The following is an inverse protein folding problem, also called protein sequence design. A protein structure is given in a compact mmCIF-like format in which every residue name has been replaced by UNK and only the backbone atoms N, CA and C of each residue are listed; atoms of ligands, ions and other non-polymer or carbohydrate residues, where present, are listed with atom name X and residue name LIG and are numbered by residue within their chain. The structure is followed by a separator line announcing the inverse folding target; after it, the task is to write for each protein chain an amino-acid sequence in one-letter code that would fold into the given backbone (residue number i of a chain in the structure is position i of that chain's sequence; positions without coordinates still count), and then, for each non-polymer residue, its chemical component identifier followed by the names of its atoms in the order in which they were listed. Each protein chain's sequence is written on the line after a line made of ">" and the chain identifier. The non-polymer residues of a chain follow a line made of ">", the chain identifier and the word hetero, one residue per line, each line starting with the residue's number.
data_IF_961231973303
#
_entry.id   IF_961231973303
#
_cell.length_a   1.000
_cell.length_b   1.000
_cell.length_c   1.000
_cell.angle_alpha   90.00
_cell.angle_beta   90.00
_cell.angle_gamma   90.00
#
_symmetry.space_group_name_H-M   'P 1'
#
loop_
_entity.id
_entity.type
_entity.pdbx_description
1 polymer ?
#
# COMPACT_ATOMS: atom_id res chain seq x y z
N UNK A 1 -5.60 -12.82 -9.57
CA UNK A 1 -4.58 -13.08 -9.43
C UNK A 1 -4.67 -14.74 -9.80
N UNK A 2 -4.79 -15.75 -8.70
CA UNK A 2 -4.99 -17.12 -8.68
C UNK A 2 -6.27 -17.35 -9.48
N UNK A 3 -7.62 -16.89 -9.69
CA UNK A 3 -8.74 -17.12 -10.34
C UNK A 3 -8.58 -17.07 -11.51
N UNK A 4 -7.16 -16.18 -11.94
CA UNK A 4 -6.63 -16.01 -13.91
C UNK A 4 -5.67 -17.25 -13.96
N UNK A 5 -5.43 -17.51 -12.92
CA UNK A 5 -4.45 -18.55 -13.12
C UNK A 5 -5.44 -20.17 -13.18
N UNK A 6 -6.67 -20.09 -13.22
CA UNK A 6 -7.36 -21.47 -13.25
C UNK A 6 -6.69 -22.27 -11.63
N UNK A 7 -6.90 -21.90 -10.48
CA UNK A 7 -7.15 -21.87 -9.26
C UNK A 7 -8.82 -22.17 -8.96
N UNK A 8 -8.81 -23.10 -8.36
CA UNK A 8 -10.42 -23.16 -8.05
C UNK A 8 -10.63 -22.00 -6.63
N UNK A 9 -11.85 -21.77 -6.65
CA UNK A 9 -12.31 -20.81 -5.45
C UNK A 9 -12.70 -21.54 -4.58
N UNK A 10 -12.91 -21.10 -3.56
CA UNK A 10 -11.91 -19.89 -2.73
C UNK A 10 -10.72 -20.57 -2.76
N UNK A 11 -9.49 -19.41 -2.89
CA UNK A 11 -8.37 -19.73 -2.62
C UNK A 11 -7.81 -19.71 -0.89
N UNK A 12 -7.61 -21.08 -0.03
CA UNK A 12 -6.96 -20.61 1.09
C UNK A 12 -5.86 -19.48 1.68
N UNK A 13 -6.51 -18.74 2.60
CA UNK A 13 -5.16 -18.08 2.89
C UNK A 13 -3.68 -18.18 3.02
N UNK A 14 -3.63 -19.98 3.48
CA UNK A 14 -2.01 -20.51 3.53
C UNK A 14 -1.57 -20.84 1.77
N UNK A 15 -2.05 -20.83 1.17
CA UNK A 15 -1.82 -20.79 -0.59
C UNK A 15 -1.17 -19.06 -0.97
N UNK A 16 -2.23 -18.64 -0.68
CA UNK A 16 -1.49 -17.19 -0.37
C UNK A 16 -0.44 -16.26 -0.08
N UNK A 17 -0.23 -16.72 1.69
CA UNK A 17 0.44 -16.37 2.30
C UNK A 17 2.14 -17.21 1.81
N UNK A 18 1.88 -18.80 1.82
CA UNK A 18 3.07 -18.91 0.63
C UNK A 18 3.20 -18.82 -0.47
N UNK A 19 2.49 -17.63 -1.25
CA UNK A 19 2.98 -17.91 -2.21
C UNK A 19 3.48 -16.64 -2.71
N UNK A 20 3.47 -15.64 -1.45
CA UNK A 20 3.85 -14.16 -0.81
C UNK A 20 5.29 -14.38 -0.46
N UNK A 21 5.76 -15.67 0.86
CA UNK A 21 7.01 -15.43 1.07
C UNK A 21 7.79 -16.04 0.08
N UNK A 22 7.23 -17.39 -0.91
CA UNK A 22 8.34 -17.61 -1.87
C UNK A 22 8.65 -16.77 -2.78
N UNK A 23 7.67 -16.01 -2.93
CA UNK A 23 7.59 -14.56 -3.68
C UNK A 23 8.79 -13.51 -3.43
N UNK A 24 8.08 -13.05 -2.46
CA UNK A 24 9.74 -12.44 -1.06
C UNK A 24 11.10 -13.35 -1.43
N UNK A 25 11.18 -14.20 -1.20
CA UNK A 25 12.76 -15.41 -1.15
C UNK A 25 13.21 -15.52 -2.58
N UNK A 26 12.61 -15.40 -3.68
CA UNK A 26 12.71 -15.57 -5.14
C UNK A 26 13.15 -13.89 -5.72
N UNK A 27 12.50 -12.96 -5.10
CA UNK A 27 12.57 -11.88 -6.23
C UNK A 27 13.47 -10.73 -5.12
N UNK A 28 13.50 -10.83 -4.33
CA UNK A 28 14.20 -9.95 -3.12
C UNK A 28 15.77 -9.70 -3.53
N UNK A 29 16.28 -10.96 -3.80
CA UNK A 29 17.88 -10.92 -4.56
C UNK A 29 17.91 -9.99 -5.75
N UNK A 30 17.09 -9.78 -6.43
CA UNK A 30 17.32 -8.78 -7.59
C UNK A 30 16.70 -7.78 -7.38
N UNK A 31 16.03 -7.00 -6.48
CA UNK A 31 14.94 -5.99 -5.76
C UNK A 31 15.83 -5.11 -4.95
N UNK A 32 15.66 -3.62 -4.99
CA UNK A 32 16.21 -2.86 -4.04
C UNK A 32 15.13 -2.65 -2.86
N UNK A 33 13.97 -2.87 -3.08
CA UNK A 33 12.89 -3.04 -1.63
C UNK A 33 11.59 -3.95 -2.45
N UNK A 34 11.08 -4.40 -1.20
CA UNK A 34 9.68 -5.46 -1.80
C UNK A 34 8.58 -4.89 -0.50
N UNK A 35 7.78 -4.94 -1.21
CA UNK A 35 6.26 -4.68 0.05
C UNK A 35 5.94 -6.02 0.19
N UNK A 36 5.63 -5.75 1.29
CA UNK A 36 4.92 -7.33 2.11
C UNK A 36 3.77 -6.87 2.87
N UNK A 37 2.74 -7.41 2.77
CA UNK A 37 1.55 -6.90 3.51
C UNK A 37 1.39 -7.45 5.10
N UNK A 38 0.80 -6.68 5.64
CA UNK A 38 0.54 -7.23 7.38
C UNK A 38 -0.20 -8.42 7.57
N UNK A 39 -0.92 -8.30 6.59
CA UNK A 39 -2.19 -9.58 6.75
C UNK A 39 -1.80 -11.47 6.59
N UNK A 40 -1.43 -11.46 5.53
CA UNK A 40 -1.11 -12.76 4.36
C UNK A 40 1.04 -12.87 4.59
N UNK A 41 1.73 -12.18 4.52
CA UNK A 41 3.00 -13.01 4.54
C UNK A 41 4.18 -12.15 5.43
N UNK A 42 3.90 -10.39 6.37
CA UNK A 42 4.66 -9.74 7.04
C UNK A 42 5.33 -10.64 8.36
N UNK A 43 4.90 -11.11 8.86
CA UNK A 43 5.12 -12.09 10.09
C UNK A 43 6.45 -13.67 9.50
N UNK A 44 5.79 -14.42 8.45
CA UNK A 44 6.00 -15.57 7.76
C UNK A 44 7.38 -14.66 7.15
N UNK A 45 7.50 -13.84 6.52
CA UNK A 45 8.34 -13.18 5.74
C UNK A 45 10.06 -12.72 6.94
N UNK A 46 9.53 -12.50 8.03
CA UNK A 46 10.61 -11.97 9.34
C UNK A 46 11.18 -13.16 9.85
N UNK A 47 9.66 -13.91 10.19
CA UNK A 47 10.14 -15.20 10.58
C UNK A 47 11.01 -15.95 10.33
N UNK A 48 10.79 -16.17 8.50
CA UNK A 48 12.07 -17.25 7.92
C UNK A 48 13.14 -16.61 7.16
N UNK A 49 13.12 -15.29 7.76
CA UNK A 49 14.12 -14.42 6.86
C UNK A 49 14.33 -14.74 5.34
N UNK A 50 12.89 -14.25 4.52
CA UNK A 50 12.42 -14.68 3.42
C UNK A 50 13.26 -13.11 2.48
N UNK A 51 13.49 -12.26 2.60
CA UNK A 51 13.87 -11.22 2.20
C UNK A 51 15.49 -10.83 2.17
N UNK A 52 16.14 -11.05 1.30
CA UNK A 52 17.89 -10.72 0.91
C UNK A 52 18.10 -9.31 1.58
N UNK A 53 19.03 -9.63 2.34
CA UNK A 53 20.10 -8.52 3.09
C UNK A 53 20.47 -7.58 2.33
N UNK A 54 20.29 -7.03 0.83
CA UNK A 54 20.58 -6.24 0.46
C UNK A 54 19.50 -6.11 -0.11
N UNK A 55 17.96 -6.33 0.03
CA UNK A 55 16.33 -5.65 0.05
C UNK A 55 15.85 -5.01 0.87
N UNK A 56 15.37 -3.80 0.78
CA UNK A 56 14.47 -2.98 1.89
C UNK A 56 13.57 -3.39 1.91
N UNK A 57 12.86 -3.91 3.05
CA UNK A 57 11.26 -4.28 3.68
C UNK A 57 10.56 -3.00 3.57
N UNK A 58 9.78 -2.74 2.82
CA UNK A 58 8.44 -1.96 2.98
C UNK A 58 7.31 -2.41 3.62
N UNK A 59 6.43 -2.33 4.47
CA UNK A 59 5.60 -2.62 5.13
C UNK A 59 3.87 -1.89 5.02
N UNK A 60 3.09 -2.49 4.26
CA UNK A 60 1.52 -1.84 4.17
C UNK A 60 1.26 -1.42 5.10
N UNK A 61 0.94 -0.23 5.22
CA UNK A 61 -0.27 -0.03 6.57
C UNK A 61 -1.48 0.37 6.09
N UNK A 62 -2.37 0.48 5.07
CA UNK A 62 -3.01 0.12 5.21
C UNK A 62 -4.59 -1.00 5.05
N UNK A 63 -5.12 -0.50 5.55
CA UNK A 63 -6.25 -1.47 5.48
C UNK A 63 -7.76 -1.08 4.54
N UNK A 64 -8.00 -2.13 4.31
CA UNK A 64 -8.77 -2.01 2.92
C UNK A 64 -10.95 -2.19 3.39
N UNK A 65 -11.39 -1.14 3.40
CA UNK A 65 -12.74 -0.98 3.93
C UNK A 65 -13.79 -1.42 2.59
N UNK A 66 -14.29 -2.48 2.87
CA UNK A 66 -15.50 -2.64 1.72
C UNK A 66 -16.38 -1.97 1.51
N UNK A 67 -17.15 -1.90 0.56
CA UNK A 67 -18.51 -1.17 0.40
C UNK A 67 -19.01 -1.12 -0.90
N UNK A 68 -20.55 -0.84 -0.68
CA UNK A 68 -20.90 -0.39 -2.04
C UNK A 68 -20.68 -1.83 -3.30
N UNK A 69 -20.35 -2.91 -2.83
CA UNK A 69 -20.40 -3.99 -3.63
C UNK A 69 -18.90 -3.95 -4.33
N UNK A 70 -18.10 -3.93 -4.07
CA UNK A 70 -16.49 -3.69 -4.21
C UNK A 70 -15.47 -3.84 -2.94
N UNK A 71 -14.69 -4.80 -2.81
CA UNK A 71 -13.61 -5.25 -2.21
C UNK A 71 -12.82 -4.10 -1.58
N UNK A 72 -12.72 -2.99 -1.99
CA UNK A 72 -12.21 -1.58 -1.54
C UNK A 72 -12.75 -0.20 -1.77
N UNK A 73 -13.96 0.01 -0.97
CA UNK A 73 -14.51 1.14 -1.11
C UNK A 73 -13.92 2.49 -0.40
N UNK A 74 -13.20 2.42 0.63
CA UNK A 74 -12.08 3.06 1.36
C UNK A 74 -11.04 2.34 1.86
N UNK A 75 -10.32 3.24 2.02
CA UNK A 75 -8.46 2.89 2.71
C UNK A 75 -8.49 3.89 4.24
N UNK A 76 -7.96 3.45 5.10
CA UNK A 76 -7.45 4.18 6.41
C UNK A 76 -6.21 3.47 7.25
N UNK A 77 -6.04 3.91 7.62
CA UNK A 77 -4.32 3.74 8.10
C UNK A 77 -4.84 2.61 9.44
N UNK A 78 -3.92 1.16 9.27
CA UNK A 78 -4.14 0.15 9.62
C UNK A 78 -3.78 0.31 11.57
N UNK A 79 -4.65 0.58 11.91
CA UNK A 79 -4.44 1.02 13.49
C UNK A 79 -3.50 -0.25 14.42
N UNK A 80 -3.20 -1.61 13.61
CA UNK A 80 -2.67 -2.59 14.04
C UNK A 80 -1.04 -2.91 14.00
N UNK A 81 -0.94 -1.77 13.16
CA UNK A 81 0.42 -1.34 12.72
C UNK A 81 1.49 -0.88 13.37
N UNK A 82 2.17 -1.59 13.84
CA UNK A 82 3.83 -1.51 15.24
C UNK A 82 4.59 -0.84 14.48
N UNK A 83 4.69 0.44 14.11
CA UNK A 83 6.50 1.17 13.69
C UNK A 83 7.59 0.50 14.14
N UNK A 84 7.54 0.31 15.39
CA UNK A 84 8.14 0.26 16.77
C UNK A 84 8.94 -1.16 16.22
N UNK A 85 7.84 -2.23 16.26
CA UNK A 85 8.20 -3.60 16.18
C UNK A 85 8.73 -3.89 14.78
N UNK A 86 8.14 -3.22 13.15
CA UNK A 86 8.71 -3.12 12.22
C UNK A 86 9.97 -2.49 12.02
N UNK A 87 10.70 -1.57 12.74
CA UNK A 87 11.82 -0.69 12.71
C UNK A 87 12.68 -2.14 13.62
N UNK A 88 12.04 -2.63 14.19
CA UNK A 88 13.09 -3.65 15.07
C UNK A 88 13.08 -4.77 14.07
N UNK A 89 12.57 -5.19 13.32
CA UNK A 89 12.37 -6.40 12.63
C UNK A 89 13.40 -6.00 11.21
N UNK A 90 13.88 -4.97 10.86
CA UNK A 90 14.33 -4.14 9.92
C UNK A 90 13.81 -3.86 9.05
N UNK A 91 12.64 -3.51 8.96
CA UNK A 91 11.73 -2.56 7.81
C UNK A 91 12.27 -1.14 7.92
N UNK A 92 12.25 -0.69 6.69
CA UNK A 92 12.78 0.85 6.40
C UNK A 92 11.58 1.34 5.64
N UNK A 93 10.28 0.99 5.77
CA UNK A 93 9.35 2.35 4.82
C UNK A 93 8.17 1.38 5.57
N UNK A 94 7.21 1.92 5.46
CA UNK A 94 5.76 1.91 5.46
C UNK A 94 5.01 2.98 4.42
N UNK A 95 4.12 2.32 3.70
CA UNK A 95 3.28 2.33 2.70
C UNK A 95 1.88 2.43 2.56
N UNK A 96 1.36 3.42 2.76
CA UNK A 96 0.10 3.77 2.69
C UNK A 96 -0.63 4.44 1.04
N UNK A 97 -2.01 3.13 0.61
CA UNK A 97 -2.42 3.44 -0.36
C UNK A 97 -3.77 4.29 -0.26
N UNK A 98 -3.88 5.52 -0.76
CA UNK A 98 -4.50 6.51 -0.37
C UNK A 98 -5.81 6.61 -2.01
N UNK A 99 -7.11 6.51 -1.60
CA UNK A 99 -8.30 6.31 -2.87
C UNK A 99 -8.37 7.62 -2.63
N UNK A 100 -8.25 8.33 -3.86
CA UNK A 100 -8.33 9.34 -4.76
C UNK A 100 -9.32 9.43 -5.77
N UNK A 101 -10.45 10.23 -5.14
CA UNK A 101 -11.88 10.93 -6.01
C UNK A 101 -11.76 12.40 -6.46
N UNK A 102 -12.43 12.95 -7.01
CA UNK A 102 -12.72 14.50 -7.34
C UNK A 102 -13.72 14.70 -6.33
N UNK A 103 -14.93 14.10 -6.08
CA UNK A 103 -15.97 14.44 -5.02
C UNK A 103 -16.08 14.10 -3.67
N UNK A 104 -14.74 13.34 -3.27
CA UNK A 104 -14.11 13.19 -1.87
C UNK A 104 -13.52 14.35 -1.37
N UNK A 105 -13.93 14.05 0.23
CA UNK A 105 -13.25 15.29 0.99
C UNK A 105 -11.40 15.38 0.85
N UNK A 106 -11.41 16.55 0.46
CA UNK A 106 -9.93 16.29 0.14
C UNK A 106 -8.80 17.32 1.39
N UNK A 107 -9.33 17.83 2.23
CA UNK A 107 -8.60 17.96 3.60
C UNK A 107 -8.70 16.57 4.38
N UNK A 108 -9.84 15.56 4.75
CA UNK A 108 -9.94 14.26 5.10
C UNK A 108 -8.14 13.54 5.01
N UNK A 109 -8.27 13.75 3.54
CA UNK A 109 -7.10 12.52 2.64
C UNK A 109 -5.92 13.26 3.21
N UNK A 110 -6.05 14.72 3.28
CA UNK A 110 -4.20 15.19 3.55
C UNK A 110 -4.02 15.01 4.76
N UNK A 111 -5.34 15.42 6.03
CA UNK A 111 -5.28 14.39 7.58
C UNK A 111 -4.40 13.22 7.65
N UNK A 112 -5.70 12.45 6.72
CA UNK A 112 -4.76 11.53 6.83
C UNK A 112 -3.20 11.05 6.37
N UNK A 113 -2.80 11.67 5.38
CA UNK A 113 -1.28 11.51 4.91
C UNK A 113 -0.48 11.91 5.60
N UNK A 114 -1.01 13.14 6.69
CA UNK A 114 -0.08 13.72 7.54
C UNK A 114 0.08 13.01 9.09
N UNK A 115 -1.06 12.75 9.22
CA UNK A 115 -0.86 11.57 10.26
C UNK A 115 -0.13 10.27 10.21
N UNK A 116 0.13 9.59 8.86
CA UNK A 116 0.62 8.38 8.33
C UNK A 116 2.53 9.22 8.16
N UNK A 117 2.65 10.10 7.72
CA UNK A 117 4.02 10.66 8.19
C UNK A 117 4.48 10.89 9.22
N UNK A 118 3.53 11.53 9.89
CA UNK A 118 3.68 11.56 11.48
C UNK A 118 4.04 9.81 12.31
N UNK A 119 3.70 8.86 11.98
CA UNK A 119 3.98 7.94 12.19
C UNK A 119 4.91 7.62 11.47
N UNK A 120 5.52 7.77 10.28
CA UNK A 120 6.93 6.78 9.87
C UNK A 120 7.60 7.58 10.40
N UNK A 121 7.75 8.50 10.34
CA UNK A 121 9.08 9.75 11.10
C UNK A 121 9.65 10.12 12.63
N UNK A 122 8.30 9.68 13.24
CA UNK A 122 8.70 9.56 15.00
C UNK A 122 9.00 8.47 15.07
N UNK A 123 9.26 7.29 14.32
CA UNK A 123 10.13 6.05 14.20
C UNK A 123 11.32 5.72 13.60
N UNK A 124 11.54 7.22 12.66
CA UNK A 124 12.53 6.83 11.42
C UNK A 124 12.26 6.24 10.49
N UNK A 125 11.40 5.52 10.08
CA UNK A 125 10.97 4.83 8.86
C UNK A 125 10.45 5.78 7.80
N UNK A 126 10.71 6.00 6.38
CA UNK A 126 10.43 5.90 5.36
C UNK A 126 8.94 6.35 5.34
N UNK A 127 8.56 7.08 4.69
CA UNK A 127 6.71 6.96 4.68
C UNK A 127 6.71 7.52 2.76
N UNK A 128 5.83 6.22 2.40
CA UNK A 128 5.12 6.34 1.06
C UNK A 128 4.06 6.18 0.79
N UNK A 129 3.37 7.27 0.18
CA UNK A 129 2.55 7.24 -0.13
C UNK A 129 2.02 6.63 -1.82
N UNK A 130 0.52 5.87 -2.04
CA UNK A 130 0.53 5.19 -3.22
C UNK A 130 -1.34 6.25 -3.60
N UNK A 131 -1.30 7.05 -3.73
CA UNK A 131 -2.77 7.76 -4.42
C UNK A 131 -2.74 6.96 -5.93
N UNK A 132 -4.49 6.47 -5.11
CA UNK A 132 -5.10 5.61 -6.85
C UNK A 132 -6.54 5.63 -6.88
N UNK A 133 -6.29 6.71 -8.23
CA UNK A 133 -7.37 7.47 -8.73
C UNK A 133 -8.73 6.38 -9.13
N UNK A 134 -10.08 6.71 -8.59
CA UNK A 134 -11.37 6.06 -8.54
C UNK A 134 -12.24 7.10 -9.15
N UNK A 135 -12.89 6.72 -10.10
CA UNK A 135 -14.17 7.27 -10.15
C UNK A 135 -15.20 8.26 -9.44
N UNK A 136 -15.37 8.78 -9.78
CA UNK A 136 -16.64 9.89 -8.63
C UNK A 136 -17.37 8.99 -8.47
N UNK A 137 -17.97 9.26 -7.12
CA UNK A 137 -18.96 8.48 -6.43
C UNK A 137 -20.82 8.88 -7.20
N UNK A 138 -20.52 10.03 -7.22
CA UNK A 138 -21.94 10.88 -8.29
C UNK A 138 -21.04 10.98 -9.34
N UNK A 139 -21.60 10.64 -10.46
CA UNK A 139 -21.32 11.27 -12.22
C UNK A 139 -20.63 10.34 -13.15
N UNK A 140 -21.21 10.51 -14.02
CA UNK A 140 -20.73 9.56 -14.91
C UNK A 140 -19.27 9.84 -15.82
N UNK A 141 -18.83 10.68 -15.88
CA UNK A 141 -17.19 11.20 -16.62
C UNK A 141 -16.12 11.66 -15.15
N UNK A 142 -15.25 10.48 -16.00
CA UNK A 142 -14.25 10.28 -15.44
C UNK A 142 -12.85 10.44 -16.42
N UNK A 143 -11.87 11.21 -16.32
CA UNK A 143 -11.10 11.27 -17.04
C UNK A 143 -9.74 10.90 -16.30
N UNK A 144 -9.23 9.81 -15.77
CA UNK A 144 -8.28 9.13 -15.36
C UNK A 144 -7.38 9.44 -15.02
N UNK A 145 -6.84 10.14 -16.38
CA UNK A 145 -5.21 11.19 -16.45
C UNK A 145 -5.40 12.43 -15.87
N UNK A 146 -6.23 12.96 -15.58
CA UNK A 146 -6.72 14.56 -15.15
C UNK A 146 -6.76 14.01 -13.49
N UNK A 147 -7.38 12.95 -12.95
CA UNK A 147 -7.60 12.92 -11.80
C UNK A 147 -6.16 11.93 -11.09
N UNK A 148 -5.45 11.52 -12.13
CA UNK A 148 -3.64 11.38 -11.82
C UNK A 148 -3.04 12.40 -11.73
N UNK A 149 -3.24 13.15 -12.50
CA UNK A 149 -2.59 14.81 -11.93
C UNK A 149 -3.02 15.53 -10.98
N UNK A 150 -4.34 15.91 -10.78
CA UNK A 150 -4.83 16.41 -9.69
C UNK A 150 -4.60 15.95 -7.91
N UNK A 151 -4.34 14.76 -8.68
CA UNK A 151 -3.98 13.62 -7.08
C UNK A 151 -2.71 13.82 -7.14
N UNK A 152 -1.63 14.08 -7.99
CA UNK A 152 -0.39 14.67 -7.59
C UNK A 152 -0.47 16.08 -7.50
N UNK A 153 -1.60 17.18 -7.47
CA UNK A 153 -1.18 18.20 -7.18
C UNK A 153 -1.53 18.67 -6.08
N UNK A 154 -2.89 17.59 -5.39
CA UNK A 154 -3.27 17.54 -3.98
C UNK A 154 -2.78 17.21 -2.93
N UNK A 155 -1.59 16.12 -3.13
CA UNK A 155 -0.94 15.08 -2.85
C UNK A 155 1.05 15.12 -2.67
N UNK A 156 1.53 16.02 -3.63
CA UNK A 156 2.72 15.50 -4.22
C UNK A 156 3.63 16.29 -2.81
N UNK A 157 3.27 17.51 -1.90
CA UNK A 157 3.67 18.03 -1.35
C UNK A 157 3.06 17.91 -0.08
N UNK A 158 2.74 16.69 0.45
CA UNK A 158 1.87 16.29 1.28
C UNK A 158 3.44 16.09 2.54
N UNK A 159 4.50 16.47 2.62
CA UNK A 159 5.55 16.04 3.40
C UNK A 159 6.50 14.59 3.33
N UNK A 160 5.42 13.55 2.89
CA UNK A 160 5.97 12.27 2.28
C UNK A 160 6.98 11.67 1.81
N UNK A 161 8.16 11.18 2.14
CA UNK A 161 9.39 10.96 1.87
C UNK A 161 8.97 10.39 0.17
N UNK A 162 8.10 9.54 -0.42
CA UNK A 162 7.98 8.89 -1.84
C UNK A 162 6.59 9.07 -1.82
N UNK A 163 6.52 9.25 -3.14
CA UNK A 163 5.41 9.33 -3.91
C UNK A 163 5.55 8.42 -4.79
N UNK A 164 4.39 7.28 -4.87
CA UNK A 164 4.47 6.64 -5.98
C UNK A 164 3.06 6.47 -6.47
N UNK A 165 3.03 6.96 -8.15
CA UNK A 165 2.41 7.18 -8.66
C UNK A 165 2.01 6.35 -9.99
N UNK A 166 0.57 6.43 -10.43
CA UNK A 166 0.25 5.79 -11.71
C UNK A 166 0.41 6.41 -12.68
N UNK A 167 0.98 5.69 -13.38
CA UNK A 167 1.50 6.37 -14.98
C UNK A 167 0.33 6.67 -15.67
N UNK A 168 0.26 7.89 -16.27
CA UNK A 168 -0.69 8.26 -17.58
C UNK A 168 -0.29 7.37 -18.51
N UNK A 169 -1.59 6.74 -19.02
CA UNK A 169 -1.44 6.31 -20.48
C UNK A 169 -1.60 7.14 -21.87
N UNK A 170 -0.74 7.44 -22.56
CA UNK A 170 -0.99 8.43 -23.46
C UNK A 170 -2.20 7.99 -24.71
#
# INVERSE_FOLDING_TARGET
>A
MFAAAGAPAPVADSVLTDFKVNAAKALSPYASAILVDQQFCYRQVVEQNAIAKSCAMIVAADEFIPGNGIPVDSVVIDRKINPLQIKQDGGKALKLLVLWRSDEDAQQRLDMVKEFNELCHSHGLVSIIEPVVRPPRRGDKFDREQAIIDAAKELGDSGADLYKVEMPLY
#
